data_IF_492666227667
#
_entry.id   IF_492666227667
#
_cell.length_a   1.000
_cell.length_b   1.000
_cell.length_c   1.000
_cell.angle_alpha   90.00
_cell.angle_beta   90.00
_cell.angle_gamma   90.00
#
_symmetry.space_group_name_H-M   'P 1'
#
loop_
_entity.id
_entity.type
_entity.pdbx_description
1 polymer ?
#
# COMPACT_ATOMS: atom_id res chain seq x y z
N UNK A 1 34.56 -34.51 6.46
CA UNK A 1 34.21 -33.14 6.87
C UNK A 1 34.52 -31.84 6.92
N UNK A 2 33.94 -31.08 6.55
CA UNK A 2 34.70 -29.21 5.87
C UNK A 2 34.63 -29.47 4.35
N UNK A 3 33.48 -28.54 4.19
CA UNK A 3 33.37 -27.25 3.60
C UNK A 3 32.95 -27.35 1.69
N UNK A 4 31.60 -27.18 1.83
CA UNK A 4 31.58 -26.96 0.86
C UNK A 4 29.87 -25.50 0.95
N UNK A 5 30.55 -24.81 1.56
CA UNK A 5 29.89 -23.23 1.16
C UNK A 5 30.67 -22.52 0.28
N UNK A 6 30.13 -22.76 -0.52
CA UNK A 6 30.02 -21.36 -1.68
C UNK A 6 28.62 -21.35 -2.54
N UNK A 7 28.94 -19.82 -2.61
CA UNK A 7 27.63 -19.04 -3.29
C UNK A 7 26.48 -18.92 -3.23
N UNK A 8 25.73 -18.60 -2.29
CA UNK A 8 24.41 -18.07 -1.91
C UNK A 8 24.85 -16.43 -2.15
N UNK A 9 24.69 -15.95 -3.60
CA UNK A 9 24.48 -14.20 -4.25
C UNK A 9 23.47 -14.11 -3.29
N UNK A 10 23.37 -13.75 -1.63
CA UNK A 10 22.81 -12.47 -1.06
C UNK A 10 22.67 -11.64 -1.82
N UNK A 11 21.15 -11.71 -2.86
CA UNK A 11 20.93 -10.03 -2.88
C UNK A 11 20.07 -9.62 -1.55
N UNK A 12 21.53 -9.20 -0.99
CA UNK A 12 20.79 -8.67 0.19
C UNK A 12 20.85 -6.56 -0.05
N UNK A 13 20.66 -6.56 -1.74
CA UNK A 13 21.17 -4.94 -2.10
C UNK A 13 19.58 -4.15 -2.32
N UNK A 14 18.47 -4.99 -1.95
CA UNK A 14 17.49 -3.65 -2.28
C UNK A 14 17.04 -2.59 -0.56
N UNK A 15 17.95 -3.11 0.06
CA UNK A 15 17.30 -2.01 1.47
C UNK A 15 18.56 -0.63 1.37
N UNK A 16 19.67 -0.97 0.01
CA UNK A 16 20.81 -0.12 0.45
C UNK A 16 20.42 0.95 -0.97
N UNK A 17 19.01 1.24 -1.47
CA UNK A 17 19.07 1.89 -2.53
C UNK A 17 18.83 3.55 -2.39
N UNK A 18 17.80 3.23 -1.09
CA UNK A 18 17.24 4.54 -1.40
C UNK A 18 18.77 6.11 -0.23
N UNK A 19 19.96 5.24 0.05
CA UNK A 19 20.88 5.55 0.86
C UNK A 19 22.12 6.42 -0.11
N UNK A 20 21.71 6.20 -1.35
CA UNK A 20 23.47 5.87 -1.79
C UNK A 20 23.62 6.60 -3.07
N UNK A 21 22.41 6.79 -4.02
CA UNK A 21 22.48 7.77 -5.33
C UNK A 21 21.62 9.16 -5.18
N UNK A 22 23.04 10.02 -4.82
CA UNK A 22 22.03 11.87 -5.17
C UNK A 22 22.08 12.32 -6.35
N UNK A 23 20.29 11.99 -7.09
CA UNK A 23 19.89 12.33 -8.64
C UNK A 23 19.86 14.16 -8.15
N UNK A 24 20.58 14.67 -9.07
CA UNK A 24 20.49 16.02 -8.47
C UNK A 24 18.87 17.09 -8.75
N UNK A 25 18.31 16.05 -8.72
CA UNK A 25 17.17 16.76 -9.79
C UNK A 25 15.79 16.01 -8.80
N UNK A 26 15.54 15.46 -7.36
CA UNK A 26 14.56 15.00 -7.11
C UNK A 26 13.92 15.59 -6.61
N UNK A 27 13.22 16.83 -6.81
CA UNK A 27 11.92 17.64 -6.12
C UNK A 27 10.76 16.96 -6.63
N UNK A 28 9.78 16.49 -6.01
CA UNK A 28 8.65 15.88 -6.76
C UNK A 28 9.07 14.89 -7.64
N UNK A 29 8.83 13.88 -7.15
CA UNK A 29 9.30 12.33 -7.37
C UNK A 29 8.95 11.07 -6.56
N UNK A 30 7.35 10.78 -6.78
CA UNK A 30 6.85 9.45 -6.05
C UNK A 30 8.16 7.85 -6.35
N UNK A 31 7.38 7.70 -5.12
CA UNK A 31 8.83 6.42 -4.35
C UNK A 31 7.53 5.08 -4.64
N UNK A 32 8.40 3.65 -5.06
CA UNK A 32 7.32 2.77 -4.62
C UNK A 32 7.40 2.25 -3.19
N UNK A 33 6.47 2.27 -2.00
CA UNK A 33 6.77 1.60 -1.09
C UNK A 33 6.74 0.10 -0.54
N UNK A 34 7.35 -0.12 -1.00
CA UNK A 34 8.09 -1.87 -1.29
C UNK A 34 9.16 -1.62 0.30
N UNK A 35 9.10 -2.74 1.04
CA UNK A 35 10.03 -3.08 1.68
C UNK A 35 10.80 -4.48 1.64
N UNK A 36 12.37 -4.37 1.80
CA UNK A 36 12.79 -5.89 1.69
C UNK A 36 12.64 -6.74 1.34
N UNK A 37 12.84 -6.50 -0.39
CA UNK A 37 12.28 -8.12 -1.46
C UNK A 37 13.79 -8.76 -1.04
N UNK A 38 13.28 -9.91 -0.77
CA UNK A 38 14.17 -11.12 -0.87
C UNK A 38 13.61 -12.30 -2.04
N UNK A 39 14.78 -12.80 -2.63
CA UNK A 39 14.81 -13.59 -3.58
C UNK A 39 14.56 -15.21 -2.47
N UNK A 40 13.91 -16.38 -2.74
CA UNK A 40 13.51 -17.23 -2.12
C UNK A 40 14.96 -18.49 -2.65
N UNK A 41 15.34 -18.70 -3.64
CA UNK A 41 16.40 -19.53 -4.09
C UNK A 41 15.30 -20.44 -4.90
N UNK A 42 13.93 -20.12 -5.05
CA UNK A 42 13.20 -21.27 -5.52
C UNK A 42 12.64 -20.69 -6.30
N UNK A 43 11.97 -21.40 -7.57
CA UNK A 43 10.81 -21.44 -8.50
C UNK A 43 9.42 -21.40 -8.21
N UNK A 44 8.43 -20.94 -9.05
CA UNK A 44 7.37 -21.21 -8.99
C UNK A 44 7.24 -22.72 -9.34
N UNK A 45 8.17 -23.00 -10.10
CA UNK A 45 7.83 -25.18 -10.09
C UNK A 45 8.05 -25.71 -8.79
N UNK A 46 8.16 -24.90 -7.80
CA UNK A 46 9.21 -25.31 -6.61
C UNK A 46 7.52 -26.74 -5.61
N UNK A 47 8.21 -27.87 -5.40
CA UNK A 47 6.66 -28.58 -5.09
C UNK A 47 6.77 -28.48 -3.86
N UNK A 48 7.43 -27.48 -3.12
CA UNK A 48 6.95 -27.29 -1.45
C UNK A 48 7.63 -25.87 -1.02
N UNK A 49 6.78 -24.87 -0.87
CA UNK A 49 7.42 -23.94 0.14
C UNK A 49 7.35 -23.52 1.89
N UNK A 50 8.45 -23.97 2.06
CA UNK A 50 9.02 -24.74 3.42
C UNK A 50 8.36 -22.89 4.13
N UNK A 51 8.79 -22.08 3.93
CA UNK A 51 8.36 -20.83 4.57
C UNK A 51 6.78 -20.23 5.01
N UNK A 52 6.14 -21.27 4.13
CA UNK A 52 4.54 -21.35 3.81
C UNK A 52 4.23 -22.11 5.24
N UNK A 53 5.01 -22.57 5.80
CA UNK A 53 4.71 -23.93 6.70
C UNK A 53 3.87 -23.26 8.64
N UNK A 54 3.01 -23.57 8.99
CA UNK A 54 2.40 -22.67 10.00
C UNK A 54 3.09 -22.49 11.48
N UNK A 55 4.14 -23.04 11.51
CA UNK A 55 5.78 -22.53 12.22
C UNK A 55 7.20 -22.15 11.75
N UNK A 56 7.27 -21.75 10.18
CA UNK A 56 8.00 -21.66 9.74
C UNK A 56 9.32 -20.44 10.57
N UNK A 57 10.28 -20.41 10.31
CA UNK A 57 11.23 -18.41 10.80
C UNK A 57 12.17 -18.97 9.68
N UNK A 58 12.48 -18.14 8.61
CA UNK A 58 11.58 -17.00 8.48
C UNK A 58 9.92 -17.40 7.95
N UNK A 59 8.70 -16.39 7.94
CA UNK A 59 7.55 -16.46 7.43
C UNK A 59 7.20 -15.88 6.09
N UNK A 60 6.84 -16.62 5.39
CA UNK A 60 6.17 -15.73 3.97
C UNK A 60 4.35 -16.84 4.32
N UNK A 61 4.10 -15.79 3.03
CA UNK A 61 2.30 -16.25 2.95
C UNK A 61 2.31 -16.23 1.70
N UNK A 62 0.78 -17.30 1.80
CA UNK A 62 0.49 -17.58 0.33
C UNK A 62 -0.81 -17.06 0.40
N UNK A 63 -1.25 -16.49 -0.97
CA UNK A 63 -2.41 -16.02 -1.19
C UNK A 63 -3.88 -16.65 0.08
N UNK A 64 -3.67 -18.16 -0.17
CA UNK A 64 -4.79 -18.55 0.67
C UNK A 64 -4.58 -18.41 2.12
N UNK A 65 -3.57 -17.90 2.72
CA UNK A 65 -3.15 -18.12 4.15
C UNK A 65 -3.62 -16.45 4.36
N UNK A 66 -3.35 -15.79 3.67
CA UNK A 66 -4.09 -14.14 4.17
C UNK A 66 -5.38 -13.96 4.10
N UNK A 67 -5.65 -14.46 2.93
CA UNK A 67 -7.38 -14.79 2.76
C UNK A 67 -7.97 -15.24 3.67
N UNK A 68 -7.46 -16.47 4.20
CA UNK A 68 -7.86 -17.12 5.72
C UNK A 68 -7.58 -16.23 6.77
N UNK A 69 -6.82 -15.74 7.34
CA UNK A 69 -6.40 -14.50 8.09
C UNK A 69 -7.09 -13.24 8.12
N UNK A 70 -7.88 -12.46 7.36
CA UNK A 70 -8.17 -11.75 6.79
C UNK A 70 -10.19 -11.86 6.42
N UNK A 71 -10.38 -13.33 6.96
CA UNK A 71 -11.68 -13.92 6.56
C UNK A 71 -12.64 -13.54 5.25
N UNK A 72 -11.37 -13.36 4.32
CA UNK A 72 -11.57 -13.23 3.07
C UNK A 72 -12.61 -14.72 2.34
N UNK A 73 -12.18 -15.87 2.77
CA UNK A 73 -12.91 -16.62 1.87
C UNK A 73 -14.23 -17.52 2.14
N UNK A 74 -14.94 -17.18 3.30
CA UNK A 74 -16.73 -16.97 3.29
C UNK A 74 -17.37 -16.15 2.41
N UNK A 75 -16.27 -15.17 1.75
CA UNK A 75 -17.00 -13.73 0.95
C UNK A 75 -17.08 -15.14 -0.43
N UNK A 76 -15.67 -15.44 -0.85
CA UNK A 76 -15.37 -16.56 -1.81
C UNK A 76 -16.83 -17.25 -2.00
N UNK A 77 -16.85 -18.27 -1.32
CA UNK A 77 -17.86 -19.34 -1.21
C UNK A 77 -19.13 -18.84 -1.44
N UNK A 78 -19.70 -17.43 -0.69
CA UNK A 78 -20.81 -16.77 -1.02
C UNK A 78 -20.87 -16.18 -2.55
N UNK A 79 -19.99 -16.20 -3.24
CA UNK A 79 -19.46 -15.61 -4.92
C UNK A 79 -19.63 -14.25 -4.59
N UNK A 80 -18.68 -13.93 -3.66
CA UNK A 80 -18.43 -12.11 -3.56
C UNK A 80 -16.87 -11.98 -3.49
N UNK A 81 -16.37 -12.13 -4.96
CA UNK A 81 -14.93 -12.60 -5.61
C UNK A 81 -14.50 -10.90 -6.18
N UNK A 82 -15.33 -9.90 -6.12
CA UNK A 82 -14.98 -8.85 -6.81
C UNK A 82 -15.62 -8.72 -8.54
N UNK A 83 -16.41 -10.10 -8.52
CA UNK A 83 -16.88 -10.12 -10.12
C UNK A 83 -17.42 -9.11 -10.21
N UNK A 84 -17.28 -8.34 -11.70
CA UNK A 84 -18.00 -7.09 -12.29
C UNK A 84 -17.42 -6.16 -11.61
N UNK A 85 -16.01 -5.59 -10.96
CA UNK A 85 -15.73 -4.50 -10.27
C UNK A 85 -14.26 -4.69 -10.88
N UNK A 86 -13.35 -3.32 -11.03
CA UNK A 86 -12.19 -3.82 -11.56
C UNK A 86 -11.07 -2.37 -10.80
N UNK A 87 -10.14 -3.27 -10.14
CA UNK A 87 -9.35 -2.02 -9.61
C UNK A 87 -8.34 -1.91 -10.34
N UNK A 88 -8.31 -0.25 -10.60
CA UNK A 88 -7.37 -0.21 -10.85
C UNK A 88 -5.98 0.64 -10.04
N UNK A 89 -4.70 0.42 -11.25
CA UNK A 89 -3.39 0.42 -10.18
C UNK A 89 -2.68 1.69 -11.19
N UNK A 90 -2.48 2.46 -9.86
CA UNK A 90 -1.31 3.94 -10.76
C UNK A 90 0.06 3.05 -10.27
N UNK A 91 0.61 2.70 -11.66
CA UNK A 91 2.47 2.79 -11.10
C UNK A 91 3.07 3.82 -12.18
N UNK A 92 4.67 4.05 -11.58
CA UNK A 92 5.47 4.52 -12.67
C UNK A 92 5.75 3.91 -13.65
N UNK A 93 6.93 3.77 -14.76
CA UNK A 93 7.33 2.93 -15.60
C UNK A 93 6.53 1.98 -15.80
N UNK A 94 7.34 0.39 -16.41
CA UNK A 94 6.41 -0.86 -16.88
C UNK A 94 7.40 -1.69 -16.27
N UNK A 95 5.91 -3.17 -15.93
CA UNK A 95 6.26 -4.41 -15.61
C UNK A 95 6.37 -5.22 -16.66
N UNK A 96 7.73 -5.42 -17.74
CA UNK A 96 7.57 -6.34 -19.44
C UNK A 96 7.06 -7.81 -18.61
N UNK A 97 7.27 -8.42 -18.07
CA UNK A 97 6.74 -9.53 -17.50
C UNK A 97 5.93 -9.86 -17.20
N UNK A 98 4.87 -9.16 -16.81
CA UNK A 98 3.98 -9.25 -16.00
C UNK A 98 2.55 -10.04 -16.23
N UNK A 99 2.18 -10.14 -17.41
CA UNK A 99 1.52 -11.22 -17.51
C UNK A 99 1.86 -12.52 -17.24
N UNK A 100 3.45 -12.62 -17.70
CA UNK A 100 3.41 -14.36 -17.61
C UNK A 100 3.79 -14.35 -16.17
N UNK A 101 4.34 -13.55 -15.36
CA UNK A 101 4.26 -13.36 -13.84
C UNK A 101 3.08 -13.61 -13.09
N UNK A 102 2.16 -12.79 -13.56
CA UNK A 102 0.38 -13.11 -12.69
C UNK A 102 0.06 -14.67 -12.88
N UNK A 103 0.41 -15.26 -14.26
CA UNK A 103 -0.27 -16.19 -14.73
C UNK A 103 0.43 -16.96 -14.37
N UNK A 104 1.95 -17.04 -14.31
CA UNK A 104 2.62 -18.35 -13.28
C UNK A 104 2.32 -18.23 -11.84
N UNK A 105 1.60 -17.36 -11.50
CA UNK A 105 1.53 -16.56 -9.62
C UNK A 105 0.29 -17.59 -9.80
N UNK A 106 -0.63 -17.37 -10.47
CA UNK A 106 -2.24 -17.71 -10.23
C UNK A 106 -2.09 -19.63 -10.85
N UNK A 107 -1.66 -19.75 -11.45
CA UNK A 107 -1.17 -21.48 -11.85
C UNK A 107 -0.86 -22.27 -10.21
N UNK A 108 0.20 -21.65 -9.73
CA UNK A 108 0.61 -21.91 -8.73
C UNK A 108 -0.18 -21.73 -7.42
N UNK A 109 -1.05 -20.74 -7.40
CA UNK A 109 -1.66 -20.74 -5.91
C UNK A 109 -3.51 -20.70 -6.29
N UNK A 110 -3.47 -21.55 -7.13
CA UNK A 110 -4.73 -21.74 -8.01
C UNK A 110 -5.54 -21.11 -8.10
N UNK A 111 -5.72 -19.67 -8.18
CA UNK A 111 -6.11 -18.63 -8.71
C UNK A 111 -6.69 -18.54 -10.42
N UNK A 112 -7.73 -18.47 -10.68
CA UNK A 112 -8.30 -17.69 -11.76
C UNK A 112 -7.23 -16.88 -12.58
N UNK A 113 -7.18 -17.02 -14.18
CA UNK A 113 -6.21 -16.12 -14.56
C UNK A 113 -7.11 -14.68 -14.88
N UNK A 114 -6.76 -13.64 -14.69
CA UNK A 114 -7.54 -12.47 -14.55
C UNK A 114 -7.67 -11.59 -16.21
N UNK A 115 -8.88 -10.78 -15.96
CA UNK A 115 -8.87 -9.81 -17.09
C UNK A 115 -7.44 -8.95 -16.58
N UNK A 116 -6.86 -8.78 -17.03
CA UNK A 116 -5.30 -7.43 -17.13
C UNK A 116 -5.46 -6.63 -18.41
N UNK A 117 -5.28 -5.73 -18.19
CA UNK A 117 -5.26 -4.43 -18.85
C UNK A 117 -4.27 -3.48 -18.63
N UNK A 118 -3.14 -3.26 -19.38
CA UNK A 118 -2.13 -2.46 -19.55
C UNK A 118 -2.49 -1.31 -20.05
N UNK A 119 -2.38 0.15 -19.56
CA UNK A 119 -2.32 1.24 -20.34
C UNK A 119 -1.78 2.42 -20.15
N UNK A 120 -1.15 2.47 -21.39
CA UNK A 120 -0.07 3.89 -21.48
C UNK A 120 -0.43 5.33 -21.51
N UNK A 121 -1.05 5.95 -20.96
CA UNK A 121 -1.99 6.77 -21.90
C UNK A 121 -1.29 8.01 -22.32
N UNK A 122 -0.04 7.88 -21.39
CA UNK A 122 0.80 9.24 -22.26
C UNK A 122 2.09 8.72 -22.35
N UNK A 123 2.14 7.93 -23.32
CA UNK A 123 3.57 7.01 -23.57
C UNK A 123 4.43 6.38 -22.35
N UNK A 124 5.22 5.86 -22.94
CA UNK A 124 5.97 4.73 -21.87
C UNK A 124 7.40 4.85 -22.60
N UNK A 125 8.52 4.80 -20.79
CA UNK A 125 9.70 4.70 -21.21
C UNK A 125 10.17 3.53 -21.10
N UNK A 126 11.52 2.99 -22.47
CA UNK A 126 11.74 2.28 -22.17
C UNK A 126 12.38 1.42 -21.29
N UNK A 127 11.90 -0.15 -20.87
CA UNK A 127 12.32 -0.78 -19.55
C UNK A 127 14.08 -1.23 -19.84
N UNK A 128 14.36 -0.56 -18.83
CA UNK A 128 16.24 -0.53 -19.10
C UNK A 128 16.42 -1.16 -17.54
N UNK A 129 16.98 -2.91 -17.69
CA UNK A 129 17.41 -3.47 -16.82
C UNK A 129 18.39 -3.35 -15.73
N UNK A 130 19.31 -1.96 -16.43
CA UNK A 130 20.44 -1.95 -15.63
C UNK A 130 19.49 -0.73 -14.41
N UNK A 131 18.91 0.03 -15.00
CA UNK A 131 17.69 1.44 -13.97
C UNK A 131 17.34 0.49 -12.89
N UNK A 132 17.83 0.53 -11.59
CA UNK A 132 17.26 -0.15 -10.52
C UNK A 132 16.13 0.97 -10.02
N UNK A 133 15.83 1.95 -10.43
CA UNK A 133 14.41 2.57 -9.99
C UNK A 133 13.42 2.09 -11.23
N UNK A 134 13.86 1.58 -12.31
CA UNK A 134 12.93 1.09 -13.41
C UNK A 134 12.64 -0.41 -12.85
N UNK A 135 13.61 -1.22 -12.36
CA UNK A 135 13.33 -2.57 -11.69
C UNK A 135 12.56 -2.49 -10.14
N UNK A 136 12.94 -1.72 -9.63
CA UNK A 136 12.41 -1.02 -8.33
C UNK A 136 10.50 -1.50 -8.45
N UNK A 137 10.28 -0.52 -9.32
CA UNK A 137 8.89 -0.06 -10.03
C UNK A 137 8.31 -1.26 -10.83
N UNK A 138 9.38 -2.06 -11.37
CA UNK A 138 8.69 -3.44 -11.94
C UNK A 138 7.63 -4.28 -11.14
N UNK A 139 9.34 -4.28 -9.87
CA UNK A 139 8.88 -5.16 -8.56
C UNK A 139 7.22 -4.98 -8.22
N UNK A 140 7.32 -3.51 -7.92
CA UNK A 140 6.34 -2.66 -7.02
C UNK A 140 4.76 -3.05 -7.97
N UNK A 141 4.81 -2.96 -9.15
CA UNK A 141 3.44 -2.72 -10.23
C UNK A 141 3.29 -5.25 -10.10
N UNK A 142 4.58 -5.87 -10.10
CA UNK A 142 4.02 -7.12 -9.54
C UNK A 142 3.47 -7.15 -8.40
N UNK A 143 3.93 -6.74 -7.07
CA UNK A 143 3.40 -6.91 -5.65
C UNK A 143 1.86 -6.75 -5.68
N UNK A 144 1.87 -5.48 -7.03
CA UNK A 144 0.05 -4.97 -6.70
C UNK A 144 -1.15 -5.34 -7.39
N UNK A 145 -0.46 -6.05 -8.41
CA UNK A 145 -1.11 -6.97 -9.40
C UNK A 145 -1.54 -8.48 -9.25
N UNK A 146 -0.33 -8.90 -8.78
CA UNK A 146 -0.57 -10.34 -8.13
C UNK A 146 -1.37 -10.30 -6.60
N UNK A 147 -1.34 -9.59 -5.80
CA UNK A 147 -2.31 -8.86 -4.83
C UNK A 147 -3.52 -8.25 -4.32
N UNK A 148 -3.51 -7.70 -4.90
CA UNK A 148 -4.83 -6.72 -5.45
C UNK A 148 -5.88 -7.88 -6.01
N UNK A 149 -5.46 -9.26 -7.20
CA UNK A 149 -6.06 -10.32 -8.06
C UNK A 149 -5.90 -11.53 -7.11
N UNK A 150 -4.96 -11.53 -5.59
CA UNK A 150 -5.21 -12.68 -4.62
C UNK A 150 -6.75 -12.20 -4.22
N UNK A 151 -6.86 -11.07 -3.71
CA UNK A 151 -7.86 -10.72 -2.85
C UNK A 151 -9.24 -10.48 -3.39
N UNK A 152 -9.11 -10.48 -4.93
CA UNK A 152 -10.54 -10.25 -5.67
C UNK A 152 -10.20 -10.53 -7.33
N UNK A 153 -10.15 -12.05 -6.83
CA UNK A 153 -9.75 -12.73 -7.62
C UNK A 153 -10.64 -12.76 -9.33
N UNK A 154 -12.36 -12.60 -9.17
CA UNK A 154 -13.34 -11.97 -10.01
C UNK A 154 -12.96 -10.95 -10.71
N UNK A 155 -12.42 -9.57 -9.86
CA UNK A 155 -12.39 -8.36 -10.41
C UNK A 155 -11.37 -8.08 -11.88
N UNK A 156 -11.49 -7.16 -12.58
CA UNK A 156 -10.73 -7.15 -13.82
C UNK A 156 -9.50 -6.08 -12.85
N UNK A 157 -8.71 -5.71 -13.95
CA UNK A 157 -7.22 -5.53 -13.23
C UNK A 157 -7.05 -4.30 -14.36
N UNK A 158 -7.01 -2.86 -14.12
CA UNK A 158 -6.08 -1.89 -14.88
C UNK A 158 -5.19 -1.71 -14.35
N UNK A 159 -3.96 -2.01 -14.74
CA UNK A 159 -2.89 -1.16 -14.71
C UNK A 159 -2.58 -0.07 -15.11
N UNK A 160 -2.31 1.07 -15.04
CA UNK A 160 -2.30 2.60 -15.98
C UNK A 160 -0.90 3.21 -15.17
N UNK A 161 -0.32 3.04 -16.43
CA UNK A 161 1.31 3.32 -15.85
C UNK A 161 1.65 4.54 -16.54
N UNK A 162 2.19 5.53 -15.61
CA UNK A 162 3.08 6.38 -15.52
C UNK A 162 4.36 6.42 -16.80
N UNK A 163 4.70 7.93 -17.10
CA UNK A 163 5.87 8.01 -17.93
C UNK A 163 6.90 7.63 -17.11
N UNK A 164 6.82 8.27 -15.89
CA UNK A 164 8.00 8.04 -14.79
C UNK A 164 7.56 8.82 -13.56
N UNK A 165 8.54 8.26 -12.54
CA UNK A 165 7.40 8.54 -11.01
C UNK A 165 7.56 10.16 -10.58
N UNK A 166 7.46 11.25 -11.72
CA UNK A 166 7.38 12.46 -11.73
C UNK A 166 5.98 12.83 -11.07
N UNK A 167 5.62 13.63 -10.35
CA UNK A 167 4.69 14.01 -9.89
C UNK A 167 3.91 14.47 -10.94
N UNK A 168 4.25 14.96 -11.86
CA UNK A 168 3.36 15.70 -13.26
C UNK A 168 2.26 14.35 -13.85
N UNK A 169 3.34 13.35 -14.04
CA UNK A 169 3.50 12.09 -14.75
C UNK A 169 2.20 11.10 -14.30
N UNK A 170 2.26 10.73 -12.84
CA UNK A 170 1.27 10.11 -12.07
C UNK A 170 0.06 11.06 -12.09
N UNK A 171 0.36 12.19 -11.69
CA UNK A 171 -1.35 13.02 -11.74
C UNK A 171 -1.91 12.83 -13.07
N UNK A 172 -0.90 12.86 -14.38
CA UNK A 172 -1.64 12.65 -15.38
C UNK A 172 -2.12 11.56 -15.94
N UNK A 173 -1.26 9.82 -15.35
CA UNK A 173 -2.38 9.01 -15.68
C UNK A 173 -3.38 9.09 -14.23
N UNK A 174 -3.45 9.28 -13.28
CA UNK A 174 -4.51 8.89 -12.27
C UNK A 174 -6.00 9.99 -13.38
N UNK A 175 -5.07 11.26 -13.58
CA UNK A 175 -6.32 12.18 -14.21
C UNK A 175 -6.59 11.13 -15.81
N UNK A 176 -5.80 10.31 -15.97
CA UNK A 176 -6.71 9.78 -17.47
C UNK A 176 -7.74 8.90 -16.88
N UNK A 177 -7.18 7.59 -15.36
CA UNK A 177 -8.29 6.88 -15.05
C UNK A 177 -9.57 7.00 -14.73
N UNK A 178 -9.33 8.06 -13.57
CA UNK A 178 -10.65 9.05 -13.67
C UNK A 178 -11.52 9.28 -14.33
N UNK A 179 -10.92 9.62 -15.63
CA UNK A 179 -12.31 10.48 -16.44
C UNK A 179 -12.38 9.65 -17.56
N UNK A 180 -11.72 8.21 -17.64
CA UNK A 180 -12.37 7.14 -18.37
C UNK A 180 -13.09 6.46 -17.62
N UNK A 181 -13.32 6.37 -16.53
CA UNK A 181 -13.75 5.68 -15.23
C UNK A 181 -13.48 4.43 -15.49
N UNK A 182 -11.51 3.92 -15.45
CA UNK A 182 -11.63 2.84 -15.84
C UNK A 182 -11.60 1.73 -14.63
N UNK A 183 -12.45 1.70 -13.42
CA UNK A 183 -12.57 1.34 -12.44
C UNK A 183 -13.18 1.76 -11.39
N UNK A 184 -13.49 1.01 -9.92
CA UNK A 184 -14.10 1.36 -8.54
C UNK A 184 -13.32 1.52 -7.43
N UNK A 185 -11.70 0.94 -7.59
CA UNK A 185 -11.24 1.17 -6.72
C UNK A 185 -9.66 1.74 -7.48
N UNK A 186 -9.38 2.70 -7.21
CA UNK A 186 -7.79 3.15 -7.55
C UNK A 186 -6.81 2.98 -5.87
N UNK A 187 -5.93 1.88 -6.54
CA UNK A 187 -4.82 1.92 -5.78
C UNK A 187 -3.54 2.48 -6.12
N UNK A 188 -2.78 2.48 -5.32
CA UNK A 188 -1.65 3.67 -5.46
C UNK A 188 -0.74 3.13 -4.24
N UNK A 189 0.50 2.15 -4.44
CA UNK A 189 0.98 1.72 -3.81
C UNK A 189 2.97 2.73 -3.82
N UNK A 190 2.61 3.74 -3.53
CA UNK A 190 3.98 5.07 -3.66
C UNK A 190 4.00 5.70 -2.98
N UNK A 191 4.56 6.78 -2.30
CA UNK A 191 4.32 8.00 -2.06
C UNK A 191 6.12 8.84 -2.20
N UNK A 192 5.74 9.98 -1.22
CA UNK A 192 7.03 10.95 -0.83
C UNK A 192 6.20 11.62 0.68
N UNK A 193 7.33 12.26 0.98
CA UNK A 193 6.69 13.07 2.09
C UNK A 193 5.42 14.30 2.09
N UNK A 194 4.92 14.34 1.75
CA UNK A 194 3.66 15.27 2.07
C UNK A 194 4.20 17.01 1.67
N UNK A 195 5.12 17.29 2.64
CA UNK A 195 6.40 18.72 1.90
C UNK A 195 6.80 18.70 1.30
N UNK A 196 7.43 17.57 0.19
CA UNK A 196 7.76 17.64 -0.86
C UNK A 196 7.21 18.26 -1.87
N UNK A 197 5.74 17.90 -1.89
CA UNK A 197 4.95 18.19 -2.72
C UNK A 197 4.50 19.64 -2.92
N UNK A 198 4.33 20.51 -4.13
CA UNK A 198 4.02 21.67 -3.92
C UNK A 198 2.90 22.19 -3.41
N UNK A 199 2.55 23.37 -2.87
CA UNK A 199 0.96 23.07 -3.08
C UNK A 199 0.11 23.46 -4.02
N UNK A 200 1.08 23.41 -5.00
CA UNK A 200 0.06 23.45 -6.36
C UNK A 200 -0.33 22.06 -6.73
N UNK A 201 0.75 21.31 -6.91
CA UNK A 201 0.57 19.62 -7.04
C UNK A 201 -0.21 19.26 -6.01
N UNK A 202 0.04 19.53 -4.65
CA UNK A 202 -1.08 18.87 -3.40
C UNK A 202 -2.98 19.34 -3.92
N UNK A 203 -2.93 20.81 -3.92
CA UNK A 203 -4.33 21.07 -4.82
C UNK A 203 -4.90 20.45 -5.65
N UNK A 204 -3.63 19.69 -6.87
CA UNK A 204 -4.33 18.97 -8.32
C UNK A 204 -4.66 17.95 -7.89
N UNK A 205 -3.83 16.91 -7.21
CA UNK A 205 -3.60 15.81 -6.83
C UNK A 205 -5.31 16.13 -5.71
N UNK A 206 -5.73 16.46 -4.77
CA UNK A 206 -6.68 17.01 -4.16
C UNK A 206 -7.98 16.95 -5.03
N UNK A 207 -7.92 17.53 -6.11
CA UNK A 207 -9.06 17.89 -7.02
C UNK A 207 -8.92 16.84 -7.76
N UNK A 208 -8.60 15.86 -8.20
CA UNK A 208 -8.37 14.62 -8.27
C UNK A 208 -8.98 13.72 -8.05
N UNK A 209 -8.75 13.46 -6.29
CA UNK A 209 -9.60 12.31 -5.48
C UNK A 209 -10.76 12.83 -5.14
N UNK A 210 -11.72 14.41 -5.35
CA UNK A 210 -13.03 15.14 -5.07
C UNK A 210 -13.55 14.30 -6.56
N UNK A 211 -12.80 14.34 -7.74
CA UNK A 211 -13.25 14.17 -8.68
C UNK A 211 -13.48 12.19 -8.89
N UNK A 212 -12.56 11.86 -8.52
CA UNK A 212 -12.38 10.27 -8.05
C UNK A 212 -13.81 9.51 -7.53
N UNK A 213 -13.62 10.36 -5.89
CA UNK A 213 -14.76 9.53 -4.91
C UNK A 213 -16.43 10.03 -5.78
N UNK A 214 -16.45 11.29 -6.52
CA UNK A 214 -17.75 11.76 -7.15
C UNK A 214 -18.38 11.00 -8.31
N UNK A 215 -17.16 10.34 -8.89
CA UNK A 215 -17.21 9.31 -10.23
C UNK A 215 -17.61 7.74 -9.49
N UNK A 216 -17.43 7.84 -8.19
CA UNK A 216 -17.84 6.43 -6.80
C UNK A 216 -16.25 5.56 -6.89
N UNK A 217 -15.61 6.32 -7.47
CA UNK A 217 -14.09 5.48 -7.39
C UNK A 217 -13.66 5.64 -5.93
N UNK A 218 -13.21 4.61 -4.94
CA UNK A 218 -12.49 4.70 -4.08
C UNK A 218 -10.92 4.88 -4.41
N UNK A 219 -10.40 6.16 -3.53
CA UNK A 219 -8.59 6.01 -4.00
C UNK A 219 -8.41 5.57 -2.41
N UNK A 220 -7.08 4.43 -2.65
CA UNK A 220 -6.80 3.94 -1.54
C UNK A 220 -5.16 3.94 -1.71
N UNK A 221 -4.15 4.42 -0.74
CA UNK A 221 -2.92 4.44 -1.04
C UNK A 221 -2.00 3.70 0.10
N UNK A 222 -0.64 3.51 0.55
CA UNK A 222 0.00 3.16 1.33
C UNK A 222 0.74 4.45 1.99
N UNK A 223 0.61 3.93 3.33
CA UNK A 223 1.04 4.82 4.27
C UNK A 223 2.73 5.11 4.47
N UNK A 224 3.31 4.43 4.42
CA UNK A 224 4.86 4.29 4.04
C UNK A 224 5.44 3.52 4.99
N UNK A 225 6.97 3.38 4.24
CA UNK A 225 7.58 2.03 4.91
C UNK A 225 8.95 2.49 5.59
N UNK A 226 9.30 3.92 5.76
CA UNK A 226 9.92 4.45 7.48
C UNK A 226 9.37 4.54 8.47
N UNK A 227 8.07 4.08 8.82
CA UNK A 227 7.95 4.77 10.28
C UNK A 227 7.35 5.86 10.18
N UNK A 228 7.70 6.83 11.64
CA UNK A 228 7.13 8.34 11.87
C UNK A 228 7.93 9.35 10.69
N UNK A 229 8.97 8.68 10.05
CA UNK A 229 10.30 9.37 9.08
C UNK A 229 9.84 9.03 7.85
N UNK A 230 10.28 10.32 7.24
CA UNK A 230 10.43 10.50 5.87
C UNK A 230 11.85 10.99 5.05
N UNK A 231 11.85 10.18 3.75
CA UNK A 231 13.20 10.93 3.18
C UNK A 231 12.65 12.82 3.17
N UNK A 232 13.97 13.76 3.35
CA UNK A 232 13.70 14.54 2.91
C UNK A 232 14.05 14.87 1.11
N UNK A 233 13.19 16.05 0.83
CA UNK A 233 13.02 16.25 -0.66
C UNK A 233 14.71 16.45 -1.48
N UNK A 234 15.51 16.60 -0.91
CA UNK A 234 17.15 16.31 -1.45
C UNK A 234 17.41 14.75 -1.28
N UNK A 235 16.95 14.40 -0.43
CA UNK A 235 17.25 12.49 -0.49
C UNK A 235 18.76 12.50 0.35
N UNK A 236 18.39 13.86 1.53
CA UNK A 236 20.03 14.21 2.43
C UNK A 236 19.70 13.58 3.31
N UNK A 237 18.29 13.13 3.79
CA UNK A 237 18.31 12.91 5.51
C UNK A 237 17.03 12.81 5.46
N UNK A 238 16.42 12.24 6.72
CA UNK A 238 14.91 12.21 7.21
C UNK A 238 14.22 12.84 7.95
N UNK A 239 13.00 12.99 8.12
CA UNK A 239 12.39 13.83 9.26
C UNK A 239 11.04 13.65 9.38
N UNK A 240 10.59 14.03 10.23
CA UNK A 240 8.75 13.47 10.51
C UNK A 240 8.21 13.88 9.80
N UNK A 241 7.50 13.45 8.58
CA UNK A 241 6.67 13.42 7.88
C UNK A 241 5.29 12.45 7.50
N UNK A 242 4.64 12.15 6.95
CA UNK A 242 3.76 11.32 6.96
C UNK A 242 3.58 11.31 5.09
N UNK A 243 2.93 10.10 4.52
CA UNK A 243 2.75 10.13 3.28
C UNK A 243 2.00 10.48 2.24
N UNK A 244 2.27 11.30 0.91
CA UNK A 244 1.38 11.47 0.26
C UNK A 244 1.45 10.22 -1.05
N UNK A 245 0.10 10.40 -1.52
CA UNK A 245 -1.17 10.44 -1.56
C UNK A 245 -1.76 10.31 -0.27
N UNK A 246 -1.61 9.01 0.48
CA UNK A 246 -2.12 8.82 1.56
C UNK A 246 -2.69 10.14 2.47
N UNK A 247 -1.70 10.80 2.81
CA UNK A 247 -2.22 11.95 3.71
C UNK A 247 -3.62 12.78 2.94
N UNK A 248 -4.53 12.90 2.18
CA UNK A 248 -5.53 13.10 1.42
C UNK A 248 -6.72 12.69 2.28
N UNK A 249 -7.15 13.69 2.68
CA UNK A 249 -9.03 13.22 3.62
C UNK A 249 -9.26 12.17 2.59
N UNK A 250 -9.35 11.99 1.57
CA UNK A 250 -10.37 11.64 0.37
C UNK A 250 -9.92 10.35 0.23
N UNK A 251 -8.59 10.13 0.37
CA UNK A 251 -7.63 8.44 0.22
C UNK A 251 -7.69 7.57 1.20
N UNK A 252 -8.38 6.29 1.16
CA UNK A 252 -8.19 5.67 2.23
C UNK A 252 -6.59 4.72 2.61
N UNK A 253 -5.88 5.65 3.95
CA UNK A 253 -4.38 5.49 4.17
C UNK A 253 -4.40 3.80 4.52
N UNK A 254 -3.58 2.79 4.01
CA UNK A 254 -2.96 1.85 4.70
C UNK A 254 -1.80 1.76 5.12
N UNK A 255 -2.04 1.33 6.26
CA UNK A 255 -0.28 1.09 7.39
C UNK A 255 -0.36 -0.24 7.26
N UNK A 256 1.25 -0.97 7.80
CA UNK A 256 1.68 -1.91 8.35
C UNK A 256 1.34 -2.85 9.35
N UNK A 257 1.31 -3.67 9.28
CA UNK A 257 0.85 -4.75 10.64
C UNK A 257 1.85 -5.67 10.24
N UNK A 258 2.82 -6.80 11.25
CA UNK A 258 3.24 -7.80 11.28
C UNK A 258 2.68 -8.89 11.69
N UNK A 259 2.11 -10.14 10.75
CA UNK A 259 0.63 -10.52 10.92
C UNK A 259 1.72 -11.99 11.26
N UNK A 260 1.40 -12.23 12.49
CA UNK A 260 2.02 -14.17 12.97
C UNK A 260 0.83 -14.94 12.87
N UNK A 261 0.35 -15.55 11.69
CA UNK A 261 -0.36 -16.81 11.88
C UNK A 261 0.15 -17.75 12.74
N UNK A 262 -0.99 -17.84 13.27
CA UNK A 262 -1.04 -19.23 14.46
C UNK A 262 -2.85 -19.79 14.85
N UNK A 263 -2.81 -20.51 15.72
CA UNK A 263 -4.04 -21.01 16.28
C UNK A 263 -5.07 -20.32 16.41
N UNK A 264 -4.70 -18.66 16.89
CA UNK A 264 -5.56 -17.52 16.66
C UNK A 264 -4.83 -16.17 16.39
N UNK A 265 -5.68 -15.18 15.48
CA UNK A 265 -4.79 -14.34 14.71
C UNK A 265 -3.94 -13.19 15.44
N UNK A 266 -3.14 -12.98 15.37
CA UNK A 266 -2.28 -12.24 16.02
C UNK A 266 -1.54 -11.15 15.06
N UNK A 267 -1.57 -9.90 15.41
CA UNK A 267 -0.86 -8.84 14.75
C UNK A 267 -0.42 -7.69 15.53
N UNK A 268 0.65 -7.54 15.59
CA UNK A 268 1.50 -5.86 16.03
C UNK A 268 1.64 -5.15 14.82
N UNK A 269 2.45 -3.71 15.51
CA UNK A 269 2.42 -2.78 14.62
C UNK A 269 3.80 -3.16 13.52
N UNK A 270 3.90 -2.96 12.50
CA UNK A 270 5.43 -3.98 11.57
C UNK A 270 6.34 -2.30 11.96
N UNK A 271 7.33 -2.76 12.60
CA UNK A 271 8.99 -2.07 12.80
C UNK A 271 9.53 -3.40 13.16
N UNK A 272 10.72 -3.20 11.98
CA UNK A 272 11.92 -3.92 12.21
C UNK A 272 13.14 -3.56 11.35
N UNK A 273 13.84 -4.48 11.12
CA UNK A 273 15.24 -4.29 10.09
C UNK A 273 15.13 -4.06 8.89
N UNK A 274 13.50 -4.46 8.42
CA UNK A 274 13.14 -4.51 6.93
C UNK A 274 12.19 -3.01 6.84
N UNK A 275 11.85 -2.32 8.36
CA UNK A 275 10.93 -1.16 7.33
C UNK A 275 9.88 -0.89 8.85
N UNK A 276 9.13 0.41 8.19
CA UNK A 276 8.20 0.61 9.97
C UNK A 276 7.26 0.85 9.01
N UNK A 277 5.74 0.39 9.67
CA UNK A 277 4.57 1.26 8.68
C UNK A 277 4.99 3.18 9.10
N UNK A 278 4.25 3.65 7.90
CA UNK A 278 3.78 5.09 7.57
C UNK A 278 2.82 5.41 8.94
N UNK A 279 2.37 6.39 9.40
CA UNK A 279 1.53 6.80 10.37
C UNK A 279 1.77 8.11 11.00
N UNK A 280 1.22 8.76 11.86
CA UNK A 280 1.23 9.82 12.35
C UNK A 280 -0.22 11.27 11.53
N UNK A 281 0.34 12.46 12.18
CA UNK A 281 -0.17 13.49 11.67
C UNK A 281 0.10 14.42 10.39
N UNK A 282 -0.88 14.96 9.83
CA UNK A 282 -0.51 15.57 8.42
C UNK A 282 0.12 16.86 9.06
N UNK A 283 1.14 17.85 8.44
CA UNK A 283 0.90 19.35 8.30
C UNK A 283 0.54 20.00 7.47
N UNK A 284 -0.27 19.54 6.65
CA UNK A 284 -1.18 19.55 5.42
C UNK A 284 -2.68 20.27 5.32
N UNK A 285 -3.29 19.12 5.90
CA UNK A 285 -4.50 18.61 5.54
C UNK A 285 -4.93 18.51 7.42
N UNK A 286 -5.95 19.43 7.57
CA UNK A 286 -6.65 19.82 8.39
C UNK A 286 -7.70 18.31 8.99
N UNK A 287 -7.89 17.78 10.07
CA UNK A 287 -8.44 16.83 11.11
C UNK A 287 -10.22 16.83 10.20
N UNK A 288 -10.20 15.72 9.21
CA UNK A 288 -11.90 15.41 8.23
C UNK A 288 -12.53 15.18 9.60
N UNK A 289 -13.87 15.84 9.24
CA UNK A 289 -14.81 15.55 10.35
C UNK A 289 -14.97 13.79 10.57
N UNK A 290 -14.65 12.88 9.93
CA UNK A 290 -15.12 11.18 9.99
C UNK A 290 -13.94 11.02 11.27
N UNK A 291 -12.51 11.93 11.35
CA UNK A 291 -11.98 11.39 12.53
C UNK A 291 -12.16 11.97 14.09
N UNK A 292 -13.42 12.71 13.98
CA UNK A 292 -13.94 13.43 15.38
C UNK A 292 -14.49 12.30 16.08
N UNK A 293 -13.87 12.70 17.25
CA UNK A 293 -14.40 11.22 18.56
C UNK A 293 -13.28 10.33 18.27
N UNK A 294 -12.15 10.00 17.50
CA UNK A 294 -11.02 9.11 17.64
C UNK A 294 -9.58 9.67 18.45
N UNK A 295 -9.36 10.91 17.87
CA UNK A 295 -8.15 11.70 18.00
C UNK A 295 -8.22 13.28 18.87
N UNK A 296 -7.82 13.57 19.54
CA UNK A 296 -8.03 15.47 19.56
C UNK A 296 -7.26 15.83 18.74
N UNK A 297 -5.76 15.60 17.69
CA UNK A 297 -5.01 16.56 16.99
C UNK A 297 -5.97 17.62 16.46
N UNK A 298 -5.25 18.32 15.81
CA UNK A 298 -6.19 19.07 14.73
C UNK A 298 -5.91 18.54 12.93
N UNK A 299 -5.02 17.61 12.79
CA UNK A 299 -5.05 17.37 11.57
C UNK A 299 -5.19 16.08 11.06
N UNK A 300 -5.32 15.73 9.94
CA UNK A 300 -5.52 14.16 9.15
C UNK A 300 -4.60 13.51 10.14
N UNK A 301 -5.07 11.99 10.67
CA UNK A 301 -3.90 11.13 11.45
C UNK A 301 -4.27 9.99 10.27
N UNK A 302 -3.08 9.37 9.90
CA UNK A 302 -2.97 8.21 9.47
C UNK A 302 -2.23 7.08 9.67
N UNK A 303 -2.40 5.79 9.54
CA UNK A 303 -3.36 5.31 8.42
C UNK A 303 -5.01 5.45 9.26
N UNK A 304 -5.81 4.64 8.58
CA UNK A 304 -6.94 4.55 8.05
C UNK A 304 -6.99 3.11 8.92
N UNK A 305 -6.80 2.38 8.46
CA UNK A 305 -6.69 0.92 8.56
C UNK A 305 -5.08 0.57 8.02
N UNK A 306 -4.94 -0.86 8.43
CA UNK A 306 -3.48 -1.59 8.21
C UNK A 306 -3.74 -2.86 7.65
N UNK A 307 -3.16 -3.87 6.98
CA UNK A 307 -2.84 -4.67 6.73
C UNK A 307 -1.62 -5.41 6.67
N UNK A 308 -0.80 -6.97 6.92
CA UNK A 308 0.03 -7.64 6.69
C UNK A 308 1.80 -6.56 5.76
N UNK A 309 2.52 -6.32 6.23
CA UNK A 309 3.65 -5.55 5.94
C UNK A 309 4.76 -5.81 5.67
N UNK A 310 4.79 -6.39 7.07
CA UNK A 310 6.33 -7.23 7.44
C UNK A 310 7.06 -7.73 6.69
N UNK A 311 8.48 -7.73 5.80
CA UNK A 311 8.89 -8.40 4.84
C UNK A 311 9.41 -9.82 5.39
N UNK A 312 9.53 -10.20 6.78
CA UNK A 312 9.80 -11.14 7.80
C UNK A 312 8.58 -12.07 8.21
N UNK A 313 7.30 -11.91 7.49
CA UNK A 313 6.08 -12.41 7.30
C UNK A 313 5.82 -12.19 6.04
N UNK A 314 6.30 -11.74 5.05
CA UNK A 314 6.21 -11.16 3.54
C UNK A 314 5.40 -12.15 2.39
N UNK A 315 4.65 -10.99 2.11
CA UNK A 315 3.76 -11.93 0.77
C UNK A 315 4.49 -12.76 -0.38
N UNK A 316 4.08 -13.97 -0.59
CA UNK A 316 4.71 -14.48 -1.87
C UNK A 316 4.58 -14.09 -3.39
N UNK A 317 5.44 -13.60 -3.73
CA UNK A 317 5.36 -12.82 -5.66
C UNK A 317 6.12 -13.53 -6.49
N UNK A 318 5.89 -13.79 -7.89
CA UNK A 318 6.85 -14.37 -9.52
C UNK A 318 7.21 -12.63 -9.88
N UNK A 319 8.35 -12.78 -9.76
CA UNK A 319 8.97 -11.59 -10.43
C UNK A 319 10.09 -11.93 -11.66
N UNK A 320 9.72 -12.08 -12.64
CA UNK A 320 10.79 -12.45 -13.38
C UNK A 320 11.75 -10.98 -14.24
N UNK A 321 11.62 -9.99 -14.03
CA UNK A 321 12.08 -8.72 -14.71
C UNK A 321 13.03 -8.28 -12.98
N UNK A 322 13.08 -9.00 -12.27
CA UNK A 322 14.32 -9.01 -10.70
C UNK A 322 15.42 -9.25 -11.62
N UNK A 323 16.26 -9.34 -12.94
CA UNK A 323 16.74 -10.04 -13.41
C UNK A 323 17.94 -11.01 -12.61
N UNK A 324 16.92 -12.25 -11.59
CA UNK A 324 17.19 -13.23 -11.25
C UNK A 324 16.65 -15.02 -11.82
N UNK A 325 16.07 -14.42 -13.22
CA UNK A 325 16.03 -15.62 -14.11
C UNK A 325 14.34 -15.62 -13.70
N UNK A 326 13.71 -16.30 -15.20
CA UNK A 326 12.05 -16.37 -15.11
C UNK A 326 11.66 -17.35 -13.22
N UNK A 327 10.16 -16.74 -13.63
CA UNK A 327 9.39 -17.71 -12.59
C UNK A 327 10.21 -17.98 -11.34
N UNK A 328 10.87 -16.75 -10.57
CA UNK A 328 11.64 -16.73 -9.36
C UNK A 328 10.57 -15.91 -8.37
N UNK A 329 10.53 -16.79 -7.16
CA UNK A 329 9.83 -16.46 -6.10
C UNK A 329 10.77 -15.62 -5.19
N UNK A 330 9.94 -14.35 -5.10
CA UNK A 330 10.40 -13.62 -3.94
C UNK A 330 9.23 -13.45 -2.80
N UNK A 331 10.09 -12.76 -1.43
CA UNK A 331 8.91 -12.70 -0.88
C UNK A 331 9.22 -10.71 -0.71
N UNK A 332 7.73 -10.17 -0.32
CA UNK A 332 7.60 -8.80 -0.67
C UNK A 332 7.01 -8.31 0.47
N UNK A 333 7.43 -7.19 1.19
CA UNK A 333 6.94 -6.86 2.44
C UNK A 333 6.29 -5.34 2.07
N UNK A 334 6.28 -4.17 2.96
CA UNK A 334 6.14 -3.00 2.77
C UNK A 334 4.47 -2.78 3.02
N UNK A 335 3.77 -1.38 3.42
CA UNK A 335 2.71 -0.87 2.83
C UNK A 335 1.94 -1.42 1.35
N UNK A 336 3.33 -1.07 0.77
CA UNK A 336 2.58 -1.68 -1.00
C UNK A 336 2.37 -2.93 -0.53
N UNK A 337 2.21 -4.02 0.20
CA UNK A 337 1.68 -5.17 0.11
C UNK A 337 0.19 -5.10 0.58
N UNK A 338 0.25 -4.37 1.61
CA UNK A 338 -0.83 -3.93 2.48
C UNK A 338 -2.07 -3.30 1.51
N UNK A 339 -1.75 -2.57 0.81
CA UNK A 339 -2.41 -1.69 -0.14
C UNK A 339 -2.96 -2.27 -1.09
N UNK A 340 -2.66 -2.50 -1.96
CA UNK A 340 -3.61 -3.59 -3.39
C UNK A 340 -4.36 -4.85 -2.52
N UNK A 341 -3.91 -5.42 -1.03
CA UNK A 341 -4.84 -6.28 -0.14
C UNK A 341 -6.07 -5.84 -0.10
N UNK A 342 -6.13 -4.19 0.68
CA UNK A 342 -7.20 -3.25 0.70
C UNK A 342 -8.45 -3.36 -0.35
N UNK A 343 -7.16 -2.78 -1.50
CA UNK A 343 -8.13 -2.68 -2.95
C UNK A 343 -8.91 -3.93 -3.50
N UNK A 344 -8.43 -4.70 -2.55
CA UNK A 344 -9.27 -6.19 -3.61
C UNK A 344 -10.56 -6.21 -2.38
N UNK A 345 -10.39 -6.08 -1.07
CA UNK A 345 -11.64 -5.81 -0.32
C UNK A 345 -12.49 -4.90 -0.70
N UNK A 346 -12.12 -3.77 -1.16
CA UNK A 346 -12.93 -2.93 -1.19
C UNK A 346 -13.95 -2.95 -2.41
N UNK A 347 -13.24 -3.54 -3.94
CA UNK A 347 -13.64 -4.61 -4.62
C UNK A 347 -14.80 -5.68 -4.05
N UNK A 348 -14.99 -6.49 -3.65
CA UNK A 348 -15.81 -7.39 -2.72
C UNK A 348 -16.69 -6.63 -2.27
N UNK A 349 -16.33 -5.82 -1.24
CA UNK A 349 -17.64 -4.18 -1.29
C UNK A 349 -18.28 -3.56 -2.15
N UNK A 350 -17.40 -3.48 -3.08
CA UNK A 350 -18.13 -2.67 -4.82
C UNK A 350 -18.83 -3.67 -5.09
N UNK A 351 -18.36 -5.32 -5.28
CA UNK A 351 -19.27 -6.21 -5.84
C UNK A 351 -20.88 -5.99 -4.81
N UNK A 352 -20.22 -6.20 -3.47
CA UNK A 352 -21.85 -6.65 -2.66
C UNK A 352 -22.94 -5.30 -2.82
N UNK A 353 -22.39 -4.22 -3.25
CA UNK A 353 -22.88 -2.42 -3.09
C UNK A 353 -23.81 -2.81 -4.59
N UNK A 354 -23.05 -3.55 -5.51
CA UNK A 354 -23.60 -3.46 -7.05
C UNK A 354 -23.37 -1.86 -7.74
N UNK A 355 -22.17 -0.99 -6.96
CA UNK A 355 -21.62 0.31 -7.69
C UNK A 355 -20.30 0.38 -6.88
N UNK A 356 -19.74 0.97 -7.40
CA UNK A 356 -18.34 2.02 -6.64
C UNK A 356 -18.65 2.46 -5.53
N UNK A 357 -17.77 2.53 -4.09
CA UNK A 357 -17.97 2.59 -3.13
C UNK A 357 -18.00 4.50 -3.10
N UNK A 358 -17.15 4.82 -3.94
CA UNK A 358 -16.98 6.39 -3.73
C UNK A 358 -16.24 6.76 -2.11
N UNK A 359 -16.45 7.43 -1.55
CA UNK A 359 -15.50 7.79 0.27
C UNK A 359 -16.26 7.07 0.76
N UNK A 360 -15.11 6.67 1.44
CA UNK A 360 -15.55 5.00 2.25
C UNK A 360 -14.85 5.27 4.06
N UNK A 361 -14.44 6.58 3.89
CA UNK A 361 -13.82 6.25 5.17
C UNK A 361 -14.74 7.52 6.35
N UNK A 362 -15.93 7.74 5.65
CA UNK A 362 -17.30 8.24 7.22
C UNK A 362 -17.70 7.01 7.42
N UNK A 363 -18.05 5.72 6.29
CA UNK A 363 -19.12 4.67 6.84
C UNK A 363 -18.03 4.08 7.92
N UNK A 364 -16.51 3.79 7.60
CA UNK A 364 -15.50 2.91 7.98
C UNK A 364 -15.30 3.13 9.52
N UNK A 365 -14.77 4.93 9.49
CA UNK A 365 -15.26 5.09 11.09
C UNK A 365 -16.41 5.24 12.17
N UNK A 366 -17.86 5.61 11.31
CA UNK A 366 -19.00 5.43 11.96
C UNK A 366 -18.38 3.60 12.24
N UNK A 367 -18.60 2.52 11.58
CA UNK A 367 -18.83 1.41 12.01
C UNK A 367 -17.94 0.36 12.99
N UNK A 368 -16.60 1.05 12.89
CA UNK A 368 -15.39 0.68 13.61
C UNK A 368 -15.79 1.42 14.54
N UNK A 369 -16.38 2.78 15.00
CA UNK A 369 -16.42 3.28 16.15
C UNK A 369 -17.36 2.19 17.26
N UNK A 370 -18.10 1.68 16.57
CA UNK A 370 -19.58 1.06 17.44
C UNK A 370 -18.86 -0.45 17.66
N UNK A 371 -17.21 -0.50 17.61
CA UNK A 371 -16.77 -1.78 18.08
C UNK A 371 -17.41 -3.04 17.49
N UNK A 372 -17.76 -3.11 16.22
CA UNK A 372 -18.37 -4.04 15.46
C UNK A 372 -17.65 -5.19 15.30
N UNK A 373 -16.26 -5.42 16.14
CA UNK A 373 -15.52 -6.42 14.98
C UNK A 373 -15.17 -6.49 13.48
N UNK A 374 -15.33 -5.22 12.58
CA UNK A 374 -15.29 -5.23 11.60
C UNK A 374 -13.52 -5.27 11.11
N UNK A 375 -12.72 -4.80 12.15
CA UNK A 375 -11.24 -5.00 12.34
C UNK A 375 -10.66 -5.61 13.18
N UNK A 376 -9.95 -6.43 13.36
CA UNK A 376 -8.76 -6.45 14.02
C UNK A 376 -7.75 -5.51 14.83
N UNK A 377 -8.13 -4.91 15.97
CA UNK A 377 -7.29 -3.75 16.35
C UNK A 377 -5.79 -4.48 16.92
N UNK A 378 -5.52 -3.65 16.51
CA UNK A 378 -3.84 -3.79 16.68
C UNK A 378 -3.13 -2.71 18.01
N UNK A 379 -2.80 -3.27 19.11
CA UNK A 379 -2.43 -2.85 19.96
C UNK A 379 -1.11 -2.66 20.89
N UNK A 380 -0.19 -3.01 20.36
CA UNK A 380 0.89 -3.60 20.53
C UNK A 380 1.81 -3.03 19.39
N UNK A 381 3.15 -2.14 19.64
CA UNK A 381 4.29 -1.98 19.01
C UNK A 381 4.20 -0.46 18.31
N UNK A 382 5.15 0.18 18.24
CA UNK A 382 5.24 1.53 17.84
C UNK A 382 5.91 1.84 16.33
N UNK A 383 5.76 2.90 15.70
CA UNK A 383 6.49 3.04 14.29
C UNK A 383 7.57 3.99 14.48
N UNK A 384 8.17 4.20 16.18
CA UNK A 384 9.60 5.05 15.74
C UNK A 384 10.70 4.53 15.69
N UNK A 385 11.40 4.67 14.97
CA UNK A 385 12.44 4.67 14.06
C UNK A 385 13.79 5.33 14.43
N UNK A 386 15.00 4.38 14.44
CA UNK A 386 16.25 5.03 13.86
C UNK A 386 16.68 4.92 12.85
N UNK A 387 17.33 6.05 12.19
CA UNK A 387 17.52 6.46 10.55
C UNK A 387 18.69 7.07 10.75
N UNK A 388 20.00 6.68 9.79
CA UNK A 388 20.95 7.51 9.66
C UNK A 388 21.01 8.95 9.60
N UNK A 389 21.93 10.20 9.59
CA UNK A 389 21.97 11.35 9.24
C UNK A 389 23.44 11.14 8.45
N UNK A 390 23.76 11.97 7.69
CA UNK A 390 24.58 11.92 6.30
C UNK A 390 25.92 11.90 6.65
N UNK A 391 25.85 11.72 7.93
CA UNK A 391 27.43 11.41 8.78
C UNK A 391 27.46 9.82 9.51
N UNK A 392 26.60 9.17 9.29
CA UNK A 392 26.44 7.51 9.23
C UNK A 392 25.80 7.50 10.61
N UNK A 393 25.64 8.65 11.68
CA UNK A 393 25.24 8.84 13.21
C UNK A 393 23.64 8.17 12.93
N UNK A 394 23.19 7.50 13.66
CA UNK A 394 21.75 7.47 13.84
C UNK A 394 20.73 8.42 14.87
N UNK A 395 19.61 8.37 14.30
CA UNK A 395 18.86 9.77 15.16
C UNK A 395 17.77 8.88 15.14
N UNK A 396 16.78 9.08 16.22
CA UNK A 396 15.68 8.62 16.66
C UNK A 396 14.69 9.60 16.19
N UNK A 397 13.79 9.39 15.40
CA UNK A 397 12.34 10.10 14.79
C UNK A 397 11.28 9.40 15.69
N UNK A 398 10.99 10.28 16.94
CA UNK A 398 10.18 9.20 18.12
C UNK A 398 8.43 9.10 17.12
N UNK A 399 8.15 7.98 16.97
CA UNK A 399 6.21 7.68 16.46
C UNK A 399 5.59 7.84 17.15
N UNK A 400 4.41 7.54 16.53
CA UNK A 400 3.10 6.98 17.52
C UNK A 400 3.01 5.58 18.03
N UNK A 401 2.55 4.97 19.24
CA UNK A 401 1.92 3.85 19.81
C UNK A 401 0.53 3.01 19.59
N UNK A 402 0.47 2.14 19.08
CA UNK A 402 -0.87 1.42 18.85
C UNK A 402 -1.42 1.34 20.49
N UNK A 403 -2.68 1.21 20.08
CA UNK A 403 -3.84 1.42 21.29
C UNK A 403 -5.02 0.71 21.15
N UNK A 404 -5.97 0.74 22.17
CA UNK A 404 -7.32 0.14 21.52
C UNK A 404 -7.70 1.26 20.84
N UNK A 405 -8.35 0.83 19.82
CA UNK A 405 -9.51 1.44 18.65
C UNK A 405 -8.43 1.91 17.93
N UNK A 406 -9.14 3.10 17.31
CA UNK A 406 -7.67 3.87 16.05
C UNK A 406 -6.59 4.51 16.68
N UNK A 407 -6.01 4.29 16.14
CA UNK A 407 -4.55 4.97 16.60
C UNK A 407 -3.67 5.53 14.91
N UNK A 408 -2.63 5.81 15.55
CA UNK A 408 -1.48 7.41 14.46
C UNK A 408 -0.49 6.31 13.66
N UNK A 409 -1.07 4.64 14.08
CA UNK A 409 0.45 4.11 13.57
C UNK A 409 -0.50 2.88 12.51
N UNK A 410 -1.68 2.06 12.66
CA UNK A 410 -2.40 1.20 12.64
C UNK A 410 -3.58 1.22 11.85
N UNK A 411 -4.37 2.90 12.73
CA UNK A 411 -5.52 3.04 12.16
C UNK A 411 -6.71 2.57 13.05
N UNK A 412 -7.60 1.85 12.49
CA UNK A 412 -8.58 1.09 13.05
C UNK A 412 -7.98 -0.55 12.97
N UNK A 413 -6.74 -0.79 12.72
CA UNK A 413 -6.26 -2.33 12.55
C UNK A 413 -6.75 -2.58 10.85
N UNK A 414 -6.14 -4.28 11.26
CA UNK A 414 -6.47 -5.07 9.89
C UNK A 414 -7.90 -5.62 9.53
N UNK A 415 -8.07 -5.66 8.52
CA UNK A 415 -9.74 -6.09 8.00
C UNK A 415 -10.00 -7.53 8.46
N UNK A 416 -11.17 -7.33 9.19
CA UNK A 416 -12.24 -9.20 9.31
C UNK A 416 -12.84 -8.61 7.54
N UNK A 417 -12.95 -9.40 6.78
CA UNK A 417 -13.10 -8.79 5.65
C UNK A 417 -14.94 -9.34 5.20
N UNK A 418 -15.00 -10.53 6.08
CA UNK A 418 -16.39 -10.63 5.97
C UNK A 418 -17.53 -9.78 6.94
N UNK A 419 -17.14 -9.05 7.53
CA UNK A 419 -17.90 -8.00 8.03
C UNK A 419 -17.59 -6.68 7.30
N UNK A 420 -16.15 -6.20 7.42
CA UNK A 420 -16.49 -4.91 6.82
C UNK A 420 -16.43 -4.10 5.40
N UNK A 421 -16.15 -5.60 5.00
CA UNK A 421 -17.34 -5.73 3.22
C UNK A 421 -19.03 -5.20 3.43
N UNK A 422 -19.40 -6.00 4.57
CA UNK A 422 -21.00 -5.46 4.65
C UNK A 422 -21.23 -4.37 4.96
N UNK A 423 -20.38 -3.78 6.14
CA UNK A 423 -20.27 -2.48 6.49
C UNK A 423 -20.01 -1.28 5.27
N UNK A 424 -19.36 -1.75 4.21
CA UNK A 424 -19.16 -0.57 3.46
C UNK A 424 -19.56 -0.58 2.62
N UNK A 425 -20.51 -2.08 1.99
CA UNK A 425 -21.46 -1.60 1.01
C UNK A 425 -22.85 -1.14 1.53
N UNK A 426 -23.36 -1.22 2.55
CA UNK A 426 -24.28 -0.90 2.96
C UNK A 426 -24.61 -0.26 4.23
N UNK A 427 -23.74 1.05 3.84
CA UNK A 427 -23.28 1.59 5.40
C UNK A 427 -24.95 2.42 6.20
N UNK A 428 -24.97 2.32 7.47
CA UNK A 428 -26.22 2.91 7.85
C UNK A 428 -26.60 4.39 8.04
N UNK A 429 -27.46 4.65 7.35
CA UNK A 429 -27.82 5.63 7.19
C UNK A 429 -27.53 6.88 7.59
N UNK A 430 -26.64 7.59 7.67
CA UNK A 430 -26.08 8.87 7.06
C UNK A 430 -25.74 9.17 6.07
N UNK A 431 -26.61 10.26 5.51
CA UNK A 431 -25.39 10.49 4.03
C UNK A 431 -24.47 11.38 4.40
N UNK A 432 -23.22 11.06 3.14
CA UNK A 432 -22.11 11.28 3.42
C UNK A 432 -21.85 12.87 3.97
N UNK A 433 -21.00 12.90 4.57
CA UNK A 433 -20.84 14.54 4.73
C UNK A 433 -20.64 14.94 3.74
N UNK A 434 -20.48 16.39 3.88
CA UNK A 434 -19.94 17.12 2.64
C UNK A 434 -18.91 16.80 2.35
N UNK A 435 -18.11 16.48 1.25
CA UNK A 435 -16.72 16.26 0.82
C UNK A 435 -16.21 17.78 1.70
N UNK A 436 -14.71 17.41 2.01
CA UNK A 436 -14.00 18.71 2.71
C UNK A 436 -14.09 19.71 1.99
N UNK A 437 -14.24 20.55 1.95
CA UNK A 437 -14.09 22.17 1.63
C UNK A 437 -12.55 22.34 1.98
N UNK A 438 -11.85 22.82 0.93
CA UNK A 438 -10.26 23.14 0.58
C UNK A 438 -9.98 24.15 1.87
N UNK A 439 -9.58 22.95 3.14
CA UNK A 439 -8.93 23.85 4.51
C UNK A 439 -7.39 23.13 4.05
N UNK A 440 -6.79 23.53 2.92
CA UNK A 440 -5.00 23.40 3.08
C UNK A 440 -4.98 24.75 3.83
N UNK A 441 -4.45 24.75 5.07
CA UNK A 441 -3.78 25.64 5.94
C UNK A 441 -3.24 26.84 4.81
N UNK A 442 -3.80 27.93 4.92
CA UNK A 442 -3.38 29.13 4.61
C UNK A 442 -1.57 29.26 5.06
N UNK A 443 -0.85 29.58 4.26
CA UNK A 443 0.72 29.78 4.34
C UNK A 443 0.42 30.83 5.17
N UNK A 444 0.14 31.33 6.05
CA UNK A 444 0.44 32.75 6.87
C UNK A 444 0.11 32.19 8.59
N UNK A 445 1.66 31.72 8.36
CA UNK A 445 2.65 31.98 9.66
C UNK A 445 3.14 33.19 9.83
N UNK A 446 2.76 34.34 9.63
CA UNK A 446 3.35 35.80 9.67
C UNK A 446 4.58 35.98 10.06
N UNK A 447 5.36 36.54 9.36
CA UNK A 447 6.51 37.04 9.95
C UNK A 447 6.35 38.67 10.58
N UNK A 448 6.92 38.36 11.93
CA UNK A 448 7.26 39.37 12.81
C UNK A 448 5.76 40.10 13.75
N UNK A 449 5.98 40.09 14.64
CA UNK A 449 6.08 41.34 15.74
C UNK A 449 6.63 40.87 16.84
#
# INVERSE_FOLDING_TARGET
MRSLWHTVISITWFLALFLTTPSRDLVGTMHPLMAAVHHMGATANAATLPCAQPESLPRCYTPRQIQQAYNVLPLFAAGVTGTGQTIVIIAAYQSPTLHHDLHTFDRLFHLPDPVLVVQTPHGMAAFDPSDLSQVAWAGEITLDVEWAHALAPGAHLTLVEARSPADNDILAALRWAIRTRSGTVISQSFGEAEDCMTPATLATQHALFVQAVQAGMTPVAAAGDTGAALPDCADAGFHRAVSSPASDPLVLAVGGTQLAMGRTHQESVWNDDGGATGGGYSAIYARPSYQNGVTTNRARGLPDVAADADPQTGVLCVWSASGAGADQLFTFGGTSASTPMWAGILALAAQRAGHGLGWVQPALYASAAHQTRDTFDITQGTNTVSVPDGNGFRHTIPGTSAQRGWDAVTGWGSPNARLIVLALAHPTSQPPPNLPRKEVMDPCITCTC
#
